data_IF_545363514118
#
_entry.id   IF_545363514118
#
_cell.length_a   1.000
_cell.length_b   1.000
_cell.length_c   1.000
_cell.angle_alpha   90.00
_cell.angle_beta   90.00
_cell.angle_gamma   90.00
#
_symmetry.space_group_name_H-M   'P 1'
#
loop_
_entity.id
_entity.type
_entity.pdbx_description
1 polymer ?
#
# COMPACT_ATOMS: atom_id res chain seq x y z
N UNK A 1 -13.45 -20.71 -34.36
CA UNK A 1 -13.84 -20.08 -32.86
C UNK A 1 -12.51 -20.31 -32.10
N UNK A 2 -11.58 -19.73 -31.82
CA UNK A 2 -10.39 -19.60 -31.09
C UNK A 2 -9.33 -18.62 -30.20
N UNK A 3 -9.45 -18.59 -29.27
CA UNK A 3 -8.11 -18.17 -28.88
C UNK A 3 -8.47 -16.28 -28.54
N UNK A 4 -9.88 -15.91 -27.55
CA UNK A 4 -9.92 -15.36 -26.49
C UNK A 4 -9.02 -15.50 -24.98
N UNK A 5 -9.16 -17.06 -24.99
CA UNK A 5 -8.92 -17.16 -23.53
C UNK A 5 -7.49 -17.25 -23.18
N UNK A 6 -6.45 -17.08 -23.56
CA UNK A 6 -5.31 -17.29 -23.48
C UNK A 6 -4.96 -15.70 -23.16
N UNK A 7 -5.04 -14.68 -23.93
CA UNK A 7 -5.14 -13.43 -23.44
C UNK A 7 -5.49 -12.83 -22.08
N UNK A 8 -6.29 -13.35 -21.69
CA UNK A 8 -6.88 -13.10 -20.56
C UNK A 8 -6.56 -13.42 -19.40
N UNK A 9 -6.06 -14.95 -19.42
CA UNK A 9 -4.87 -15.59 -18.36
C UNK A 9 -3.13 -14.40 -18.18
N UNK A 10 -2.99 -14.46 -19.75
CA UNK A 10 -1.79 -14.00 -19.44
C UNK A 10 -1.91 -12.47 -19.00
N UNK A 11 -2.94 -11.49 -18.89
CA UNK A 11 -3.21 -9.91 -18.42
C UNK A 11 -3.46 -10.36 -16.98
N UNK A 12 -4.12 -11.37 -16.73
CA UNK A 12 -4.66 -11.63 -14.87
C UNK A 12 -3.14 -12.27 -14.71
N UNK A 13 -2.08 -13.26 -15.00
CA UNK A 13 -1.09 -13.48 -14.17
C UNK A 13 -0.19 -11.68 -14.26
N UNK A 14 -0.06 -11.03 -15.35
CA UNK A 14 0.96 -9.58 -14.93
C UNK A 14 0.21 -9.01 -14.23
N UNK A 15 -0.84 -8.76 -14.18
CA UNK A 15 -1.62 -7.63 -12.87
C UNK A 15 -1.56 -8.07 -11.74
N UNK A 16 -0.90 -9.83 -10.96
CA UNK A 16 -1.21 -10.25 -10.12
C UNK A 16 0.18 -9.91 -9.51
N UNK A 17 1.20 -10.46 -10.58
CA UNK A 17 2.70 -9.95 -10.83
C UNK A 17 2.69 -8.70 -10.13
N UNK A 18 2.21 -7.65 -11.17
CA UNK A 18 2.33 -6.36 -10.92
C UNK A 18 1.46 -5.37 -9.10
N UNK A 19 0.86 -6.03 -8.90
CA UNK A 19 0.30 -6.57 -8.01
C UNK A 19 1.47 -6.55 -6.78
N UNK A 20 1.80 -7.77 -6.61
CA UNK A 20 2.81 -8.54 -5.85
C UNK A 20 4.10 -7.73 -5.72
N UNK A 21 4.64 -7.33 -6.43
CA UNK A 21 5.82 -6.47 -7.14
C UNK A 21 6.00 -4.87 -6.19
N UNK A 22 4.66 -4.74 -6.49
CA UNK A 22 4.54 -3.20 -5.38
C UNK A 22 3.84 -3.48 -3.55
N UNK A 23 3.49 -4.68 -3.98
CA UNK A 23 3.21 -4.85 -2.12
C UNK A 23 4.50 -4.96 -1.74
N UNK A 24 5.58 -6.30 -2.71
CA UNK A 24 6.63 -6.24 -1.88
C UNK A 24 7.51 -4.99 -1.86
N UNK A 25 7.58 -4.25 -3.02
CA UNK A 25 8.69 -2.89 -2.73
C UNK A 25 8.10 -1.93 -1.77
N UNK A 26 6.73 -1.27 -1.60
CA UNK A 26 6.31 -0.58 -0.32
C UNK A 26 6.30 -1.41 1.00
N UNK A 27 6.25 -2.83 1.19
CA UNK A 27 6.74 -3.48 2.47
C UNK A 27 8.39 -3.45 2.69
N UNK A 28 9.21 -3.52 2.04
CA UNK A 28 10.91 -3.20 2.40
C UNK A 28 10.85 -1.66 2.49
N UNK A 29 10.13 -0.98 1.55
CA UNK A 29 10.41 0.56 2.35
C UNK A 29 9.81 0.81 3.91
N UNK A 30 8.61 0.44 4.13
CA UNK A 30 8.13 0.54 4.94
C UNK A 30 8.86 -0.39 6.49
N UNK A 31 8.93 -1.44 6.25
CA UNK A 31 10.00 -1.94 7.15
C UNK A 31 11.02 -1.21 7.41
N UNK A 32 12.28 -0.87 6.60
CA UNK A 32 13.45 -0.40 6.86
C UNK A 32 12.85 1.05 7.60
N UNK A 33 11.75 1.36 7.67
CA UNK A 33 11.77 3.34 7.77
C UNK A 33 11.79 2.91 9.64
N UNK A 34 11.88 1.38 9.98
CA UNK A 34 11.45 1.54 11.48
C UNK A 34 10.35 1.75 12.28
N UNK A 35 9.28 2.03 11.37
CA UNK A 35 7.91 2.74 11.83
C UNK A 35 6.77 1.45 11.90
N UNK A 36 6.39 1.36 13.49
CA UNK A 36 5.50 -0.09 13.71
C UNK A 36 3.67 0.01 13.26
N UNK A 37 3.55 -0.36 12.60
CA UNK A 37 2.25 -0.93 11.98
C UNK A 37 1.61 -2.26 12.30
N UNK A 38 0.29 -2.42 12.14
CA UNK A 38 0.11 -3.90 12.26
C UNK A 38 -0.87 -4.10 10.76
N UNK A 39 -0.85 -5.24 10.22
CA UNK A 39 -1.48 -5.29 8.97
C UNK A 39 -3.13 -6.13 9.23
N UNK A 40 -3.89 -5.59 8.67
CA UNK A 40 -5.38 -6.39 8.17
C UNK A 40 -5.41 -7.34 7.72
N UNK A 41 -6.62 -7.79 7.80
CA UNK A 41 -6.51 -9.36 7.07
C UNK A 41 -6.57 -8.96 5.32
N UNK A 42 -7.07 -7.55 5.22
CA UNK A 42 -7.18 -7.42 4.16
C UNK A 42 -5.21 -7.20 3.33
N UNK A 43 -4.78 -6.84 3.75
CA UNK A 43 -3.03 -6.50 3.46
C UNK A 43 -2.75 -5.11 4.24
N UNK A 44 -3.97 -4.53 4.33
CA UNK A 44 -3.66 -2.96 4.42
C UNK A 44 -2.69 -2.88 5.90
N UNK A 45 -1.87 -1.75 5.61
CA UNK A 45 -0.66 -1.31 6.96
C UNK A 45 -1.24 -0.33 7.78
N UNK A 46 -1.79 -0.62 9.02
CA UNK A 46 -2.39 0.60 9.75
C UNK A 46 -1.34 0.98 10.56
N UNK A 47 -1.17 2.43 10.96
CA UNK A 47 -0.56 3.25 11.89
C UNK A 47 -1.27 4.23 12.60
N UNK A 48 -0.72 3.68 13.90
CA UNK A 48 -1.27 4.65 15.00
C UNK A 48 0.36 5.93 15.23
N UNK A 49 -0.59 6.85 15.20
CA UNK A 49 -0.13 8.33 15.30
C UNK A 49 -0.96 8.91 16.19
N UNK A 50 -0.27 10.21 16.88
CA UNK A 50 -0.62 11.27 18.07
C UNK A 50 -1.85 12.28 17.44
N UNK A 51 -2.26 11.83 15.95
CA UNK A 51 -3.22 12.70 15.40
C UNK A 51 -4.17 11.68 14.48
N UNK A 52 -4.03 10.69 15.07
CA UNK A 52 -4.90 9.24 14.77
C UNK A 52 -4.61 8.10 13.62
N UNK A 53 -5.57 7.42 13.68
CA UNK A 53 -5.25 6.06 12.76
C UNK A 53 -5.12 6.56 10.87
N UNK A 54 -3.63 6.22 10.53
CA UNK A 54 -3.38 6.69 9.11
C UNK A 54 -3.68 4.67 8.88
N UNK A 55 -4.15 4.80 7.53
CA UNK A 55 -3.97 3.33 6.78
C UNK A 55 -3.50 3.11 5.64
N UNK A 56 -2.70 2.72 5.42
CA UNK A 56 -2.02 2.41 3.90
C UNK A 56 -2.38 1.54 3.03
N UNK A 57 -2.55 0.93 1.88
CA UNK A 57 -3.21 0.18 0.91
C UNK A 57 -1.85 0.34 0.06
N UNK A 58 -0.97 -0.58 0.04
CA UNK A 58 0.21 -1.19 -0.59
C UNK A 58 0.15 -1.48 -2.19
N UNK A 59 -1.22 -2.18 -2.20
CA UNK A 59 -1.31 -2.44 -3.50
C UNK A 59 -1.67 -1.57 -4.37
N UNK A 60 -2.28 -0.42 -3.83
CA UNK A 60 -2.81 0.75 -4.76
C UNK A 60 -2.16 1.78 -4.43
N UNK A 61 -1.25 1.93 -3.59
CA UNK A 61 -0.74 3.27 -3.52
C UNK A 61 -1.98 4.24 -3.04
N UNK A 62 -2.36 3.83 -1.96
CA UNK A 62 -3.11 4.51 -1.50
C UNK A 62 -3.16 5.25 0.59
N UNK A 63 -3.23 5.94 0.67
CA UNK A 63 -2.98 6.43 1.78
C UNK A 63 -4.55 7.58 2.77
N UNK A 64 -4.88 6.66 3.59
CA UNK A 64 -6.24 7.09 4.21
C UNK A 64 -6.13 7.54 5.84
N UNK A 65 -6.20 9.15 6.06
CA UNK A 65 -6.44 9.81 7.25
C UNK A 65 -7.35 10.69 7.43
N UNK A 66 -8.51 10.39 8.79
CA UNK A 66 -9.39 11.05 8.97
C UNK A 66 -10.42 10.99 7.79
N UNK A 67 -10.84 10.27 7.01
CA UNK A 67 -11.81 10.23 5.90
C UNK A 67 -11.06 10.44 4.78
N UNK A 68 -10.06 11.18 4.68
CA UNK A 68 -9.43 11.62 3.23
C UNK A 68 -8.58 10.69 3.13
N UNK A 69 -9.02 10.70 1.47
CA UNK A 69 -7.78 9.60 0.37
C UNK A 69 -6.24 10.10 0.21
N UNK A 70 -5.59 9.90 -0.08
CA UNK A 70 -4.60 10.65 -0.37
C UNK A 70 -3.53 9.34 -1.91
N UNK A 71 -3.04 9.99 -2.40
CA UNK A 71 -2.55 8.88 -3.51
C UNK A 71 -0.79 9.29 -3.39
N UNK A 72 -0.10 8.32 -3.02
CA UNK A 72 1.23 7.74 -2.73
C UNK A 72 1.92 6.46 -2.29
N UNK A 73 2.45 6.17 -2.91
CA UNK A 73 3.58 5.19 -2.22
C UNK A 73 4.18 5.08 -0.92
N UNK A 74 5.04 3.83 -0.82
CA UNK A 74 5.54 4.23 0.72
C UNK A 74 6.28 5.05 1.13
N UNK A 75 7.46 5.88 0.37
CA UNK A 75 7.93 6.68 0.99
C UNK A 75 7.15 7.95 0.60
N UNK A 76 5.67 8.45 0.61
CA UNK A 76 4.78 9.41 0.79
C UNK A 76 4.03 9.08 2.08
N UNK A 77 4.14 7.64 2.27
CA UNK A 77 2.79 7.58 3.69
C UNK A 77 3.90 7.51 4.61
N UNK A 78 5.26 7.18 4.18
CA UNK A 78 6.48 7.34 5.54
C UNK A 78 6.57 8.79 5.97
N UNK A 79 6.75 9.83 5.14
CA UNK A 79 7.07 11.02 5.25
C UNK A 79 5.38 11.71 5.55
N UNK A 80 4.31 11.39 5.24
CA UNK A 80 2.95 11.68 6.02
C UNK A 80 2.74 11.20 7.57
N UNK A 81 3.49 10.10 7.74
CA UNK A 81 3.00 9.56 9.24
C UNK A 81 4.39 10.21 10.05
N UNK A 82 5.33 10.39 9.59
CA UNK A 82 6.13 11.37 10.26
C UNK A 82 6.31 12.55 10.39
N UNK A 83 5.13 13.28 9.87
CA UNK A 83 4.77 14.81 10.03
C UNK A 83 3.52 14.40 11.22
N UNK A 84 2.87 13.64 11.01
CA UNK A 84 1.52 13.18 12.14
C UNK A 84 2.46 13.11 13.72
N UNK A 85 3.81 13.11 13.67
CA UNK A 85 4.21 13.09 14.92
C UNK A 85 5.24 14.24 15.56
N UNK A 86 4.91 15.09 14.49
CA UNK A 86 5.69 16.34 14.73
C UNK A 86 4.67 17.49 14.56
N UNK A 87 3.91 17.53 14.35
CA UNK A 87 2.36 18.33 14.88
C UNK A 87 1.61 17.78 16.19
#
# INVERSE_FOLDING_TARGET
>A
MGDCGEDYSAIRERNKKNKNDRLQQNKDLINSSGIKYKVDSSGSMHFETPNGKVIFYPTTNKIQHKQRIMFGGAKKAIDYINKQWRE
#
